data_IF_032069224185
#
_entry.id   IF_032069224185
#
_cell.length_a   1.000
_cell.length_b   1.000
_cell.length_c   1.000
_cell.angle_alpha   90.00
_cell.angle_beta   90.00
_cell.angle_gamma   90.00
#
_symmetry.space_group_name_H-M   'P 1'
#
loop_
_entity.id
_entity.type
_entity.pdbx_description
1 polymer ?
#
# COMPACT_ATOMS: atom_id res chain seq x y z
N UNK A 1 -4.71 25.03 6.84
CA UNK A 1 -3.97 23.60 7.43
C UNK A 1 -2.79 24.31 8.29
N UNK A 2 -2.41 23.97 9.86
CA UNK A 2 -1.51 24.17 10.56
C UNK A 2 -0.45 23.15 10.59
N UNK A 3 1.38 23.67 10.92
CA UNK A 3 2.08 23.09 10.80
C UNK A 3 2.39 21.22 11.43
N UNK A 4 0.84 21.38 12.50
CA UNK A 4 0.93 20.02 13.19
C UNK A 4 0.25 19.14 12.41
N UNK A 5 -0.57 19.80 11.20
CA UNK A 5 -1.55 19.26 10.47
C UNK A 5 -0.79 18.42 9.44
N UNK A 6 -0.12 19.25 8.90
CA UNK A 6 1.09 18.88 7.77
C UNK A 6 1.97 17.47 8.34
N UNK A 7 2.46 18.05 9.40
CA UNK A 7 3.01 16.90 10.11
C UNK A 7 3.07 15.54 10.19
N UNK A 8 1.80 15.57 10.65
CA UNK A 8 0.52 14.22 10.60
C UNK A 8 0.48 13.87 9.63
N UNK A 9 -0.51 14.25 8.90
CA UNK A 9 -0.33 13.76 7.44
C UNK A 9 0.91 13.16 6.66
N UNK A 10 1.86 13.66 6.62
CA UNK A 10 3.20 13.35 6.18
C UNK A 10 3.05 12.25 7.04
N UNK A 11 3.58 11.96 8.75
CA UNK A 11 3.98 10.82 9.03
C UNK A 11 2.81 10.11 8.83
N UNK A 12 1.53 10.39 8.71
CA UNK A 12 0.57 8.64 8.31
C UNK A 12 0.93 8.25 7.00
N UNK A 13 1.26 9.10 6.03
CA UNK A 13 1.46 8.58 4.73
C UNK A 13 3.05 7.97 4.75
N UNK A 14 4.37 8.12 5.33
CA UNK A 14 5.18 7.52 5.55
C UNK A 14 5.27 6.00 6.78
N UNK A 15 4.14 6.26 7.36
CA UNK A 15 3.92 4.86 8.31
C UNK A 15 3.14 3.98 6.95
N UNK A 16 2.06 4.69 6.28
CA UNK A 16 1.59 3.50 5.37
C UNK A 16 2.27 2.81 4.41
N UNK A 17 3.62 4.09 4.04
CA UNK A 17 4.56 3.29 2.76
C UNK A 17 5.17 1.96 2.93
N UNK A 18 5.94 2.32 4.41
CA UNK A 18 6.60 1.22 5.61
C UNK A 18 6.01 -0.16 5.97
N UNK A 19 4.51 0.20 6.20
CA UNK A 19 3.68 -1.04 6.03
C UNK A 19 3.40 -1.61 4.74
N UNK A 20 2.98 -0.96 4.31
CA UNK A 20 2.93 -1.53 2.51
C UNK A 20 4.02 -2.33 2.03
N UNK A 21 5.30 -1.80 2.20
CA UNK A 21 6.90 -3.15 1.84
C UNK A 21 6.40 -3.43 2.65
N UNK A 22 6.17 -3.62 4.19
CA UNK A 22 5.94 -5.39 5.35
C UNK A 22 4.60 -6.16 4.57
N UNK A 23 3.76 -5.79 4.21
CA UNK A 23 2.79 -6.50 3.89
C UNK A 23 3.20 -6.97 2.47
N UNK A 24 3.58 -6.30 1.42
CA UNK A 24 4.55 -6.57 0.10
C UNK A 24 5.12 -7.96 0.38
N UNK A 25 6.31 -7.58 1.30
CA UNK A 25 7.06 -8.76 1.66
C UNK A 25 6.78 -10.04 2.38
N UNK A 26 5.52 -10.20 2.63
CA UNK A 26 4.76 -11.28 3.01
C UNK A 26 3.88 -11.63 1.94
N UNK A 27 3.72 -11.19 0.56
CA UNK A 27 2.61 -11.26 -0.02
C UNK A 27 2.62 -12.93 -0.70
N UNK A 28 2.37 -13.35 -0.67
CA UNK A 28 2.16 -14.96 -1.10
C UNK A 28 2.51 -15.54 -2.57
N UNK A 29 1.87 -14.47 -2.75
CA UNK A 29 1.91 -14.42 -4.56
C UNK A 29 3.24 -13.02 -5.44
N UNK A 30 3.91 -12.95 -4.48
CA UNK A 30 5.25 -12.49 -4.83
C UNK A 30 6.28 -13.56 -5.71
N UNK A 31 6.51 -13.21 -7.18
CA UNK A 31 7.43 -14.02 -7.56
C UNK A 31 8.78 -13.66 -7.46
N UNK A 32 9.27 -14.36 -6.61
CA UNK A 32 10.94 -14.39 -5.84
C UNK A 32 11.08 -15.90 -6.16
N UNK A 33 12.84 -16.03 -6.29
CA UNK A 33 13.14 -17.72 -6.22
C UNK A 33 13.40 -18.14 -4.89
N UNK A 34 12.90 -18.93 -4.45
CA UNK A 34 12.38 -19.51 -2.74
C UNK A 34 13.21 -19.48 -2.34
N UNK A 35 14.94 -19.64 -2.41
CA UNK A 35 15.54 -18.97 -1.49
C UNK A 35 15.25 -17.42 -1.03
N UNK A 36 14.88 -17.00 -1.44
CA UNK A 36 14.66 -14.87 -1.31
C UNK A 36 13.51 -15.06 -0.51
N UNK A 37 12.31 -16.00 -0.66
CA UNK A 37 10.79 -15.95 0.01
C UNK A 37 11.49 -15.92 1.53
N UNK A 38 12.29 -16.80 2.20
CA UNK A 38 12.29 -16.49 3.72
C UNK A 38 13.17 -15.69 4.15
N UNK A 39 14.28 -14.91 3.07
CA UNK A 39 14.97 -14.04 3.20
C UNK A 39 14.26 -12.48 3.54
N UNK A 40 13.67 -12.62 2.40
CA UNK A 40 12.29 -11.27 2.78
C UNK A 40 11.43 -11.41 3.57
N UNK A 41 10.94 -12.50 4.09
CA UNK A 41 10.26 -12.97 5.53
C UNK A 41 10.71 -12.42 6.33
N UNK A 42 11.97 -12.38 6.66
CA UNK A 42 12.96 -12.01 7.62
C UNK A 42 13.26 -10.48 7.80
N UNK A 43 13.16 -9.94 6.75
CA UNK A 43 13.38 -9.02 6.48
C UNK A 43 12.06 -7.57 7.20
N UNK A 44 11.02 -8.10 6.82
CA UNK A 44 9.68 -7.71 7.31
C UNK A 44 9.76 -7.25 8.75
N UNK A 45 10.53 -7.93 10.07
CA UNK A 45 10.88 -8.07 10.72
C UNK A 45 11.92 -7.11 11.38
N UNK A 46 13.02 -6.63 10.75
CA UNK A 46 13.73 -5.62 10.80
C UNK A 46 13.75 -3.96 10.22
N UNK A 47 12.14 -4.09 8.86
CA UNK A 47 12.07 -2.65 8.75
C UNK A 47 11.75 -1.96 9.83
N UNK A 48 10.97 -1.71 10.13
CA UNK A 48 10.71 -0.75 11.59
C UNK A 48 12.09 0.03 11.75
N UNK A 49 12.79 -1.08 12.17
CA UNK A 49 13.66 0.10 13.29
C UNK A 49 15.24 0.20 11.80
N UNK A 50 15.46 -0.47 10.94
CA UNK A 50 16.10 -0.20 9.48
C UNK A 50 15.28 1.30 9.61
N UNK A 51 14.08 1.64 9.52
CA UNK A 51 13.58 3.27 9.17
C UNK A 51 13.90 4.07 9.99
N UNK A 52 13.75 3.45 11.41
CA UNK A 52 13.99 4.55 12.36
C UNK A 52 15.73 4.71 12.73
N UNK A 53 16.43 3.67 12.03
CA UNK A 53 18.13 4.00 11.89
C UNK A 53 18.21 5.24 10.94
N UNK A 54 17.87 5.20 9.79
CA UNK A 54 17.87 5.61 8.22
C UNK A 54 17.76 7.18 9.38
N UNK A 55 16.08 7.93 9.58
CA UNK A 55 15.64 8.97 10.30
C UNK A 55 17.10 9.16 11.48
N UNK A 56 17.55 8.69 12.03
CA UNK A 56 18.65 9.13 12.99
C UNK A 56 19.55 9.85 12.45
N UNK A 57 20.13 8.71 10.82
CA UNK A 57 21.59 9.06 10.43
C UNK A 57 21.34 10.46 9.64
N UNK A 58 19.83 10.93 9.29
CA UNK A 58 19.58 12.22 8.84
C UNK A 58 19.38 13.15 9.57
N UNK A 59 19.80 12.73 11.17
CA UNK A 59 19.98 13.76 12.25
C UNK A 59 18.62 14.09 12.78
N UNK A 60 17.93 13.12 12.66
CA UNK A 60 16.01 13.38 13.92
C UNK A 60 16.27 12.82 14.83
N UNK A 61 16.30 13.97 16.05
CA UNK A 61 16.28 13.81 17.30
C UNK A 61 16.03 12.59 18.11
N UNK A 62 16.25 12.04 18.78
CA UNK A 62 15.94 10.36 19.42
C UNK A 62 14.93 11.01 20.11
N UNK A 63 14.01 12.05 20.52
CA UNK A 63 12.95 11.96 21.45
C UNK A 63 11.77 11.89 20.20
N UNK A 64 12.05 12.66 19.11
CA UNK A 64 11.08 12.22 17.67
C UNK A 64 10.89 10.43 17.11
N UNK A 65 12.35 9.84 17.46
CA UNK A 65 12.35 9.06 16.85
C UNK A 65 11.57 7.67 17.64
N UNK A 66 11.60 7.95 19.24
CA UNK A 66 11.16 6.71 20.20
C UNK A 66 9.83 5.84 19.52
N UNK A 67 9.04 7.08 19.27
CA UNK A 67 7.47 5.89 19.18
C UNK A 67 7.51 5.39 17.21
N UNK A 68 8.39 5.81 16.63
CA UNK A 68 8.12 5.39 15.36
C UNK A 68 7.96 3.77 15.22
N UNK A 69 8.54 3.28 15.93
CA UNK A 69 8.51 1.70 15.80
C UNK A 69 7.46 0.67 16.12
N UNK A 70 7.06 1.53 17.61
CA UNK A 70 5.78 1.43 18.37
C UNK A 70 4.23 1.59 17.17
N UNK A 71 4.50 2.82 16.43
CA UNK A 71 3.74 3.38 15.75
C UNK A 71 3.38 2.17 14.76
N UNK A 72 4.54 2.11 13.86
CA UNK A 72 4.69 1.42 12.83
C UNK A 72 3.80 -0.03 12.78
N UNK A 73 4.64 -0.94 14.47
CA UNK A 73 4.20 -1.64 14.90
C UNK A 73 2.42 -2.21 14.91
N UNK A 74 2.15 -1.20 15.57
CA UNK A 74 0.56 -1.04 15.43
C UNK A 74 0.11 -0.63 14.28
N UNK A 75 0.07 -0.45 13.30
CA UNK A 75 -0.31 0.05 12.12
C UNK A 75 -0.07 -1.12 11.02
N UNK A 76 1.01 -1.67 11.06
CA UNK A 76 1.17 -3.42 10.17
C UNK A 76 0.05 -3.97 10.95
N UNK A 77 -0.25 -4.03 12.20
CA UNK A 77 -1.19 -5.22 12.88
C UNK A 77 -2.66 -4.87 12.69
N UNK A 78 -3.10 -3.55 12.86
CA UNK A 78 -4.15 -2.80 12.36
C UNK A 78 -4.71 -3.66 10.92
N UNK A 79 -3.45 -3.13 9.56
CA UNK A 79 -3.97 -3.29 8.53
C UNK A 79 -3.69 -4.53 7.66
N UNK A 80 -2.82 -5.16 8.48
CA UNK A 80 -3.08 -6.98 8.12
C UNK A 80 -4.27 -7.63 8.62
N UNK A 81 -4.79 -7.23 9.65
CA UNK A 81 -6.41 -7.27 9.75
C UNK A 81 -7.41 -7.31 9.03
N UNK A 82 -7.88 -6.36 9.08
CA UNK A 82 -8.37 -5.27 7.66
C UNK A 82 -8.41 -5.99 6.52
N UNK A 83 -7.01 -6.42 6.11
CA UNK A 83 -6.97 -7.12 4.93
C UNK A 83 -7.90 -8.49 4.83
N UNK A 84 -8.62 -8.97 6.03
CA UNK A 84 -9.24 -9.74 5.70
C UNK A 84 -10.88 -9.31 4.96
N UNK A 85 -11.39 -8.40 5.92
CA UNK A 85 -12.74 -7.55 5.83
C UNK A 85 -12.52 -7.26 4.20
N UNK A 86 -11.69 -6.32 4.20
CA UNK A 86 -10.99 -5.89 2.73
C UNK A 86 -11.44 -7.29 1.29
N UNK A 87 -10.88 -8.03 1.60
CA UNK A 87 -11.19 -9.16 0.77
C UNK A 87 -12.18 -9.42 0.34
N UNK A 88 -13.15 -9.81 1.62
CA UNK A 88 -14.07 -10.14 1.18
C UNK A 88 -15.11 -9.35 0.81
N UNK A 89 -15.08 -8.00 1.20
CA UNK A 89 -15.77 -6.67 0.45
C UNK A 89 -15.67 -6.63 -0.81
N UNK A 90 -14.70 -7.09 -1.14
CA UNK A 90 -13.68 -7.14 -2.86
C UNK A 90 -14.24 -8.21 -3.85
N UNK A 91 -14.44 -10.06 -3.04
CA UNK A 91 -15.16 -10.85 -3.29
C UNK A 91 -16.61 -10.69 -3.49
N UNK A 92 -16.94 -9.98 -2.63
CA UNK A 92 -18.35 -9.85 -2.55
C UNK A 92 -19.04 -8.92 -3.68
N UNK A 93 -18.27 -7.65 -4.16
CA UNK A 93 -18.40 -6.84 -4.95
C UNK A 93 -18.35 -7.80 -6.58
N UNK A 94 -16.99 -8.23 -6.95
CA UNK A 94 -17.27 -8.64 -7.98
C UNK A 94 -17.73 -9.73 -8.36
N UNK A 95 -18.38 -10.99 -6.83
CA UNK A 95 -19.04 -11.92 -7.63
C UNK A 95 -20.44 -11.63 -7.92
N UNK A 96 -20.92 -10.58 -7.32
CA UNK A 96 -22.69 -9.58 -7.72
C UNK A 96 -22.43 -9.09 -8.88
N UNK A 97 -21.61 -8.85 -9.54
CA UNK A 97 -21.73 -8.64 -10.67
C UNK A 97 -21.88 -9.43 -12.30
N UNK A 98 -20.46 -10.10 -12.05
CA UNK A 98 -20.39 -11.18 -12.65
C UNK A 98 -19.48 -12.35 -12.51
N UNK A 99 -19.71 -12.93 -11.63
CA UNK A 99 -19.00 -14.24 -11.03
C UNK A 99 -17.53 -13.62 -11.26
N UNK A 100 -16.52 -14.38 -10.03
CA UNK A 100 -15.36 -14.67 -10.17
C UNK A 100 -14.56 -15.60 -11.14
N UNK A 101 -13.51 -15.25 -11.89
CA UNK A 101 -12.73 -15.99 -12.66
C UNK A 101 -11.38 -15.58 -11.94
N UNK A 102 -10.33 -16.56 -12.93
CA UNK A 102 -8.63 -16.36 -11.61
C UNK A 102 -8.35 -14.97 -12.04
N UNK A 103 -8.83 -14.56 -13.07
CA UNK A 103 -7.94 -13.14 -13.12
C UNK A 103 -8.46 -12.32 -12.14
N UNK A 104 -9.89 -12.02 -11.98
CA UNK A 104 -10.32 -11.44 -10.58
C UNK A 104 -9.89 -11.40 -9.25
N UNK A 105 -9.68 -13.25 -9.55
CA UNK A 105 -9.28 -13.35 -7.99
C UNK A 105 -7.94 -12.80 -7.80
N UNK A 106 -6.74 -12.92 -8.44
CA UNK A 106 -5.97 -12.66 -8.53
C UNK A 106 -5.17 -10.74 -8.94
N UNK A 107 -6.30 -10.14 -9.39
CA UNK A 107 -6.60 -8.72 -9.44
C UNK A 107 -6.81 -8.34 -7.48
N UNK A 108 -7.77 -9.07 -7.04
CA UNK A 108 -7.82 -8.74 -5.58
C UNK A 108 -7.19 -9.26 -4.16
N UNK A 109 -6.69 -10.02 -4.86
CA UNK A 109 -5.34 -10.82 -4.08
C UNK A 109 -4.38 -9.78 -4.55
N UNK A 110 -3.49 -9.12 -5.03
CA UNK A 110 -2.94 -8.04 -5.28
C UNK A 110 -3.17 -6.87 -5.03
N UNK A 111 -4.56 -6.32 -5.18
CA UNK A 111 -5.10 -5.04 -4.56
C UNK A 111 -5.44 -4.67 -3.31
N UNK A 112 -5.62 -5.57 -2.60
CA UNK A 112 -6.11 -5.97 -0.74
C UNK A 112 -5.03 -5.70 -0.01
N UNK A 113 -3.68 -5.60 -0.12
CA UNK A 113 -2.94 -4.90 0.74
C UNK A 113 -2.67 -3.41 0.60
N UNK A 114 -3.10 -2.86 -0.52
CA UNK A 114 -2.75 -1.89 -1.21
C UNK A 114 -4.21 -1.01 -0.55
N UNK A 115 -5.74 -1.36 -0.66
CA UNK A 115 -6.99 -0.52 0.04
C UNK A 115 -6.89 -0.76 1.46
N UNK A 116 -6.40 -1.85 2.08
CA UNK A 116 -6.39 -2.08 3.22
C UNK A 116 -5.48 -0.38 4.27
N UNK A 117 -4.24 -0.69 3.45
CA UNK A 117 -3.53 0.60 4.14
C UNK A 117 -3.96 2.01 3.70
N UNK A 118 -4.61 1.97 2.21
CA UNK A 118 -5.38 3.57 1.58
C UNK A 118 -6.21 3.89 2.92
N UNK A 119 -7.03 3.18 3.21
CA UNK A 119 -8.48 3.37 4.37
C UNK A 119 -7.99 3.64 5.32
N UNK A 120 -6.83 2.59 6.35
CA UNK A 120 -6.70 2.86 7.41
C UNK A 120 -5.47 3.99 7.45
N UNK A 121 -5.06 4.56 6.60
CA UNK A 121 -4.53 6.03 6.30
C UNK A 121 -5.05 6.77 6.13
N UNK A 122 -6.16 6.87 5.61
CA UNK A 122 -7.30 7.76 5.22
C UNK A 122 -8.06 8.66 6.53
N UNK A 123 -8.38 7.00 7.51
CA UNK A 123 -8.82 7.14 8.79
C UNK A 123 -8.15 7.85 9.40
N UNK A 124 -6.96 7.56 9.77
CA UNK A 124 -6.24 8.22 10.96
C UNK A 124 -5.71 9.86 10.53
N UNK A 125 -5.57 10.17 9.10
CA UNK A 125 -5.27 11.43 8.67
C UNK A 125 -6.62 11.95 9.17
N UNK A 126 -7.81 11.29 8.92
CA UNK A 126 -9.13 12.13 9.11
C UNK A 126 -9.73 12.15 10.39
N UNK A 127 -8.94 11.42 11.41
CA UNK A 127 -9.40 11.18 12.91
C UNK A 127 -10.23 10.30 13.22
N UNK A 128 -10.59 9.71 12.48
CA UNK A 128 -12.05 8.58 12.31
C UNK A 128 -13.53 9.34 11.88
N UNK A 129 -13.17 10.74 11.43
CA UNK A 129 -14.19 11.55 10.98
C UNK A 129 -14.59 11.45 9.12
N UNK A 130 -14.48 10.79 8.45
CA UNK A 130 -14.50 10.32 7.34
C UNK A 130 -15.67 10.01 6.42
N UNK A 131 -16.38 10.59 5.16
CA UNK A 131 -17.83 9.64 4.53
C UNK A 131 -17.38 8.82 3.44
N UNK A 132 -16.02 8.05 3.79
CA UNK A 132 -15.64 7.30 2.60
C UNK A 132 -14.67 7.45 1.84
N UNK A 133 -14.90 7.64 0.11
CA UNK A 133 -14.52 7.94 -0.70
C UNK A 133 -14.06 9.56 -1.39
N UNK A 134 -13.79 10.06 -0.36
CA UNK A 134 -13.81 11.50 -1.24
C UNK A 134 -11.89 11.38 -1.60
N UNK A 135 -11.82 13.28 -1.77
CA UNK A 135 -10.89 13.20 -2.61
C UNK A 135 -9.28 12.52 -2.38
N UNK A 136 -9.14 13.10 -0.87
CA UNK A 136 -7.87 12.80 -0.21
C UNK A 136 -7.74 10.85 -0.07
N UNK A 137 -8.65 10.65 0.27
CA UNK A 137 -8.83 9.51 -0.30
C UNK A 137 -8.27 8.44 -1.54
N UNK A 138 -9.19 9.00 -2.41
CA UNK A 138 -8.58 8.79 -3.96
C UNK A 138 -7.35 8.74 -4.34
N UNK A 139 -6.63 10.33 -3.54
CA UNK A 139 -5.53 10.56 -4.08
C UNK A 139 -4.42 9.79 -2.98
N UNK A 140 -4.65 9.27 -2.03
CA UNK A 140 -3.99 8.18 -0.89
C UNK A 140 -3.53 6.59 -1.92
N UNK A 141 -4.80 6.51 -2.38
CA UNK A 141 -5.04 4.89 -2.75
C UNK A 141 -4.55 5.02 -3.98
N UNK A 142 -4.23 5.99 -4.68
CA UNK A 142 -3.80 6.17 -6.24
C UNK A 142 -1.83 6.25 -6.22
N UNK A 143 -1.42 6.99 -4.83
CA UNK A 143 -0.48 7.18 -4.48
C UNK A 143 0.65 5.88 -4.21
N UNK A 144 -0.25 4.80 -2.82
CA UNK A 144 0.47 4.13 -2.56
C UNK A 144 0.16 2.83 -3.91
N UNK A 145 -1.13 2.76 -4.51
CA UNK A 145 -0.99 1.91 -5.46
C UNK A 145 0.04 2.03 -7.02
N UNK A 146 0.60 2.92 -7.03
CA UNK A 146 1.87 3.73 -7.67
C UNK A 146 3.24 2.74 -7.30
N UNK A 147 3.35 3.18 -6.12
CA UNK A 147 4.63 3.20 -5.33
C UNK A 147 4.24 1.20 -4.99
N UNK A 148 3.27 0.63 -4.83
CA UNK A 148 3.72 -0.88 -4.36
C UNK A 148 3.45 -1.39 -5.50
N UNK A 149 3.12 -1.34 -6.74
CA UNK A 149 3.54 -1.63 -8.04
C UNK A 149 4.81 -1.66 -8.32
N UNK A 150 5.52 -0.43 -8.61
CA UNK A 150 6.71 -0.24 -8.35
C UNK A 150 7.56 -1.06 -7.96
N UNK A 151 7.29 -0.87 -6.54
CA UNK A 151 8.45 -2.03 -5.73
C UNK A 151 7.88 -3.04 -6.06
N UNK A 152 7.01 -3.73 -6.39
CA UNK A 152 6.49 -5.05 -6.35
C UNK A 152 7.56 -5.63 -7.99
N UNK A 153 7.24 -4.68 -8.68
CA UNK A 153 8.20 -4.85 -10.09
C UNK A 153 9.86 -5.08 -9.56
N UNK A 154 9.94 -3.96 -8.95
CA UNK A 154 11.67 -4.12 -8.68
C UNK A 154 12.00 -5.66 -8.25
N UNK A 155 11.34 -5.71 -7.11
CA UNK A 155 11.38 -7.05 -6.14
C UNK A 155 11.50 -8.61 -7.20
N UNK A 156 10.72 -8.59 -8.21
CA UNK A 156 10.22 -9.37 -9.19
C UNK A 156 11.58 -9.50 -10.06
N UNK A 157 12.32 -7.93 -10.21
CA UNK A 157 13.86 -8.84 -10.97
C UNK A 157 12.92 -7.56 -12.55
N UNK A 158 11.90 -6.72 -12.61
CA UNK A 158 11.66 -6.34 -13.66
C UNK A 158 11.60 -4.64 -13.65
N UNK A 159 11.41 -4.14 -14.75
CA UNK A 159 12.08 -2.78 -14.80
C UNK A 159 10.70 -2.00 -15.19
N UNK A 160 10.02 -1.16 -14.81
CA UNK A 160 9.18 -0.03 -15.42
C UNK A 160 9.85 0.75 -16.15
N UNK A 161 9.49 0.34 -17.54
CA UNK A 161 10.07 1.46 -18.55
C UNK A 161 9.24 2.62 -18.90
N UNK A 162 9.28 3.46 -19.17
CA UNK A 162 8.74 4.55 -19.83
C UNK A 162 7.66 4.21 -20.85
N UNK A 163 7.97 3.45 -21.79
CA UNK A 163 6.53 2.18 -22.51
C UNK A 163 5.89 1.72 -21.92
N UNK A 164 5.87 1.17 -21.00
CA UNK A 164 5.51 0.61 -19.92
C UNK A 164 4.35 1.27 -19.37
N UNK A 165 4.61 2.27 -19.12
CA UNK A 165 4.25 3.10 -18.51
C UNK A 165 3.27 4.15 -19.54
N UNK A 166 3.44 4.31 -20.66
CA UNK A 166 2.66 4.83 -21.56
C UNK A 166 1.40 4.07 -22.26
N UNK A 167 2.42 2.46 -22.63
CA UNK A 167 1.05 1.50 -22.77
C UNK A 167 -0.08 1.14 -21.26
N UNK A 168 0.16 1.20 -20.72
CA UNK A 168 -0.94 1.57 -19.37
C UNK A 168 -1.35 2.90 -19.67
N UNK A 169 -1.29 3.99 -19.68
CA UNK A 169 -2.10 5.11 -19.71
C UNK A 169 -3.21 5.23 -20.96
N UNK A 170 -2.40 4.71 -22.17
CA UNK A 170 -3.15 4.42 -23.49
C UNK A 170 -4.20 3.33 -23.21
N UNK A 171 -4.02 2.16 -22.68
CA UNK A 171 -4.97 1.34 -22.44
C UNK A 171 -6.47 1.80 -21.36
N UNK A 172 -5.62 2.66 -20.40
CA UNK A 172 -6.43 3.22 -19.83
C UNK A 172 -7.65 4.33 -20.49
N UNK A 173 -7.03 5.09 -21.49
CA UNK A 173 -7.58 6.15 -21.83
C UNK A 173 -8.66 5.82 -23.35
N UNK A 174 -8.55 4.38 -23.76
CA UNK A 174 -8.56 3.73 -24.51
C UNK A 174 -10.30 3.08 -24.19
N UNK A 175 -10.14 2.46 -22.62
CA UNK A 175 -11.54 1.82 -21.63
C UNK A 175 -12.14 3.41 -21.47
N UNK A 176 -11.99 4.46 -21.10
CA UNK A 176 -12.80 5.51 -21.45
C UNK A 176 -13.29 5.81 -22.37
N UNK A 177 -12.95 6.01 -23.54
CA UNK A 177 -13.67 6.32 -24.52
C UNK A 177 -14.39 5.10 -25.06
N UNK A 178 -14.00 3.74 -24.80
CA UNK A 178 -15.34 2.88 -25.05
C UNK A 178 -16.66 2.53 -23.71
N UNK A 179 -16.34 3.15 -22.87
CA UNK A 179 -17.33 3.26 -21.92
C UNK A 179 -18.50 4.46 -22.22
N UNK A 180 -18.35 5.54 -23.11
CA UNK A 180 -19.01 6.88 -23.19
C UNK A 180 -20.06 5.72 -24.75
N UNK A 181 -20.32 4.63 -25.50
CA UNK A 181 -21.11 4.66 -25.98
C UNK A 181 -22.07 3.58 -25.36
#
# INVERSE_FOLDING_TARGET
>A
MSQAEQDRIFNELVVASVVLIMLLLEAPDLRVAGEFQNYLAGLNKTIPKAHVDHLRSLGVESNHLRDWEEVIAMRYEEYARDRHDVRAAAMQIESSEKGLDLDDLSRIQMLVPVQAVAIGCHHHICRGDTEGQDDLFKLTLRSLSIFYVELRVRLEGGRITPLTRARVALKRMLRRMGRRK
#
